data_IF_066372755534
#
_entry.id   IF_066372755534
#
_cell.length_a   1.000
_cell.length_b   1.000
_cell.length_c   1.000
_cell.angle_alpha   90.00
_cell.angle_beta   90.00
_cell.angle_gamma   90.00
#
_symmetry.space_group_name_H-M   'P 1'
#
loop_
_entity.id
_entity.type
_entity.pdbx_description
1 polymer ?
#
# COMPACT_ATOMS: atom_id res chain seq x y z
N UNK A 1 14.61 -6.93 -88.37
CA UNK A 1 14.58 -7.96 -87.75
C UNK A 1 14.59 -6.92 -86.59
N UNK A 2 13.63 -6.46 -86.13
CA UNK A 2 13.62 -5.19 -85.05
C UNK A 2 12.54 -6.22 -83.63
N UNK A 3 13.62 -6.67 -82.62
CA UNK A 3 12.97 -6.88 -81.13
C UNK A 3 12.90 -6.12 -80.54
N UNK A 4 11.48 -5.53 -79.58
CA UNK A 4 10.72 -5.06 -78.80
C UNK A 4 10.95 -5.76 -77.44
N UNK A 5 11.77 -4.69 -76.41
CA UNK A 5 12.04 -5.44 -75.19
C UNK A 5 10.44 -4.70 -74.69
N UNK A 6 9.48 -5.43 -74.36
CA UNK A 6 8.39 -4.84 -72.91
C UNK A 6 9.19 -5.21 -71.67
N UNK A 7 9.08 -3.73 -71.04
CA UNK A 7 9.50 -3.27 -69.52
C UNK A 7 8.68 -3.75 -69.22
N UNK A 8 7.72 -4.81 -67.91
CA UNK A 8 7.12 -4.71 -67.73
C UNK A 8 7.67 -3.93 -65.91
N UNK A 9 7.00 -3.04 -65.68
CA UNK A 9 6.95 -2.66 -64.38
C UNK A 9 6.15 -3.16 -63.69
N UNK A 10 6.31 -3.72 -62.61
CA UNK A 10 5.80 -4.09 -61.60
C UNK A 10 5.72 -3.50 -60.30
N UNK A 11 4.04 -2.54 -60.27
CA UNK A 11 3.98 -1.61 -59.24
C UNK A 11 3.54 -2.30 -58.35
N UNK A 12 4.92 -3.05 -57.23
CA UNK A 12 3.83 -3.39 -55.88
C UNK A 12 3.85 -2.63 -55.04
N UNK A 13 2.52 -1.91 -55.07
CA UNK A 13 1.80 -0.72 -54.30
C UNK A 13 2.19 -1.62 -52.81
N UNK A 14 3.10 -0.99 -52.19
CA UNK A 14 2.90 -1.44 -50.55
C UNK A 14 1.49 -0.84 -49.74
N UNK A 15 0.61 -2.11 -50.14
CA UNK A 15 -0.73 -1.77 -48.87
C UNK A 15 -0.18 -1.48 -47.55
N UNK A 16 -0.12 -0.21 -47.23
CA UNK A 16 0.24 0.43 -45.54
C UNK A 16 -0.82 -0.40 -45.01
N UNK A 17 -0.56 -1.51 -44.49
CA UNK A 17 -1.36 -2.48 -43.53
C UNK A 17 -1.66 -1.27 -42.38
N UNK A 18 -2.85 -1.21 -42.03
CA UNK A 18 -3.79 -0.20 -41.49
C UNK A 18 -3.42 -0.37 -40.07
N UNK A 19 -2.92 0.28 -38.99
CA UNK A 19 -3.07 0.27 -37.39
C UNK A 19 -4.11 -0.27 -37.10
N UNK A 20 -3.79 -1.37 -36.58
CA UNK A 20 -4.82 -2.08 -35.49
C UNK A 20 -4.32 -1.72 -33.96
N UNK A 21 -5.31 -1.73 -32.97
CA UNK A 21 -5.13 -2.22 -31.37
C UNK A 21 -3.52 -3.40 -31.12
N UNK A 22 -3.73 -4.20 -32.15
CA UNK A 22 -2.41 -5.33 -32.19
C UNK A 22 -1.27 -4.96 -32.48
N UNK A 23 -1.50 -4.18 -33.54
CA UNK A 23 0.09 -3.43 -34.22
C UNK A 23 0.37 -2.08 -33.20
N UNK A 24 -0.52 -1.74 -32.94
CA UNK A 24 0.23 -0.35 -31.60
C UNK A 24 0.77 -1.06 -30.66
N UNK A 25 -0.49 -2.11 -29.72
CA UNK A 25 0.42 -2.64 -28.70
C UNK A 25 2.00 -3.54 -28.86
N UNK A 26 2.10 -3.60 -29.82
CA UNK A 26 3.29 -4.50 -30.67
C UNK A 26 4.17 -2.87 -30.78
N UNK A 27 3.87 -1.65 -31.35
CA UNK A 27 4.72 -1.07 -31.04
C UNK A 27 5.10 -0.44 -30.15
N UNK A 28 4.01 0.00 -28.94
CA UNK A 28 4.26 -0.02 -27.87
C UNK A 28 5.77 -0.63 -26.67
N UNK A 29 5.24 -1.98 -26.63
CA UNK A 29 6.06 -3.32 -26.41
C UNK A 29 7.08 -3.14 -27.45
N UNK A 30 7.91 -2.58 -28.17
CA UNK A 30 9.00 -1.98 -28.64
C UNK A 30 9.92 -1.32 -27.95
N UNK A 31 8.93 0.22 -28.24
CA UNK A 31 9.03 1.36 -26.88
C UNK A 31 9.55 0.95 -25.90
N UNK A 32 8.99 -0.02 -24.95
CA UNK A 32 9.10 -0.58 -23.34
C UNK A 32 10.08 -0.95 -23.51
N UNK A 33 11.40 -0.17 -23.35
CA UNK A 33 12.93 -0.62 -23.53
C UNK A 33 13.78 0.03 -22.25
N UNK A 34 15.41 -0.28 -22.45
CA UNK A 34 15.90 1.03 -21.71
C UNK A 34 16.28 1.73 -22.58
N UNK A 35 16.26 1.75 -23.91
CA UNK A 35 16.04 3.14 -24.29
C UNK A 35 15.50 3.49 -25.44
N UNK A 36 14.14 3.49 -24.97
CA UNK A 36 12.80 4.29 -25.33
C UNK A 36 12.97 4.72 -26.46
N UNK A 37 12.52 4.22 -27.59
CA UNK A 37 12.86 4.55 -29.01
C UNK A 37 11.18 4.65 -29.60
N UNK A 38 10.33 5.23 -30.48
CA UNK A 38 9.12 5.43 -31.13
C UNK A 38 8.91 5.84 -32.38
N UNK A 39 8.46 5.68 -33.07
CA UNK A 39 7.62 5.84 -34.01
C UNK A 39 6.93 7.18 -34.57
N UNK A 40 7.37 8.29 -35.24
CA UNK A 40 6.15 9.47 -34.83
C UNK A 40 5.37 9.31 -34.81
N UNK A 41 4.37 8.76 -35.35
CA UNK A 41 2.63 7.86 -35.60
C UNK A 41 2.48 7.02 -34.41
N UNK A 42 3.54 6.74 -33.66
CA UNK A 42 2.60 6.21 -32.16
C UNK A 42 1.76 6.69 -31.37
N UNK A 43 2.73 8.14 -30.73
CA UNK A 43 1.26 8.44 -30.37
C UNK A 43 1.21 10.45 -30.71
N UNK A 44 -0.39 10.40 -30.27
CA UNK A 44 -1.13 11.53 -31.10
C UNK A 44 0.15 12.87 -30.48
N UNK A 45 -0.24 14.04 -31.61
CA UNK A 45 0.31 15.67 -31.08
C UNK A 45 -0.04 15.68 -29.48
N UNK A 46 -1.50 15.60 -29.30
CA UNK A 46 -2.32 15.56 -28.03
C UNK A 46 -2.24 15.14 -26.62
N UNK A 47 -1.38 13.85 -27.07
CA UNK A 47 -1.16 13.04 -26.37
C UNK A 47 0.16 13.78 -25.80
N UNK A 48 1.16 13.82 -26.38
CA UNK A 48 2.90 14.29 -26.49
C UNK A 48 2.42 15.98 -26.06
N UNK A 49 1.88 16.84 -25.79
CA UNK A 49 1.52 17.96 -25.83
C UNK A 49 1.21 17.90 -23.74
N UNK A 50 0.31 16.68 -23.91
CA UNK A 50 -0.02 16.59 -22.66
C UNK A 50 1.17 16.04 -21.62
N UNK A 51 2.10 14.66 -22.27
CA UNK A 51 2.72 14.55 -21.79
C UNK A 51 3.90 14.49 -22.22
N UNK A 52 4.73 15.05 -22.50
CA UNK A 52 5.98 15.49 -23.18
C UNK A 52 6.90 14.01 -23.49
N UNK A 53 7.45 13.70 -24.19
CA UNK A 53 8.25 12.81 -24.39
C UNK A 53 9.83 12.42 -23.15
N UNK A 54 10.21 13.84 -23.21
CA UNK A 54 10.61 14.48 -21.93
C UNK A 54 10.52 13.81 -20.83
N UNK A 55 9.23 13.47 -20.56
CA UNK A 55 8.54 12.67 -19.13
C UNK A 55 8.39 11.15 -19.56
N UNK A 56 7.59 11.09 -20.65
CA UNK A 56 7.17 9.67 -20.70
C UNK A 56 8.42 8.45 -21.11
N UNK A 57 9.89 8.96 -21.89
CA UNK A 57 10.85 8.06 -22.05
C UNK A 57 11.42 7.74 -20.17
N UNK A 58 11.69 8.98 -19.12
CA UNK A 58 12.22 8.34 -17.86
C UNK A 58 11.61 7.25 -17.18
N UNK A 59 10.05 7.57 -17.53
CA UNK A 59 9.01 6.69 -16.83
C UNK A 59 8.79 5.38 -17.68
N UNK A 60 9.19 5.08 -18.73
CA UNK A 60 8.99 3.53 -19.70
C UNK A 60 10.29 3.28 -18.73
N UNK A 61 11.52 4.00 -18.96
CA UNK A 61 12.96 3.52 -18.18
C UNK A 61 12.94 3.11 -16.77
N UNK A 62 11.82 3.69 -16.18
CA UNK A 62 11.94 3.24 -14.68
C UNK A 62 11.36 1.72 -14.71
N UNK A 63 10.15 1.88 -15.41
CA UNK A 63 9.32 0.92 -15.05
C UNK A 63 9.74 -0.56 -15.71
N UNK A 64 10.35 -0.20 -17.05
CA UNK A 64 11.15 -1.29 -17.56
C UNK A 64 12.48 -1.96 -16.65
N UNK A 65 13.28 -0.91 -15.96
CA UNK A 65 14.03 -1.63 -15.12
C UNK A 65 13.59 -2.22 -13.70
N UNK A 66 12.54 -2.25 -13.50
CA UNK A 66 11.48 -2.45 -12.58
C UNK A 66 10.94 -3.60 -12.87
N UNK A 67 10.88 -4.04 -14.10
CA UNK A 67 9.65 -5.59 -14.46
C UNK A 67 10.11 -5.79 -15.55
N UNK A 68 11.51 -5.30 -16.47
CA UNK A 68 12.18 -6.43 -17.67
C UNK A 68 11.04 -6.12 -18.72
N UNK A 69 11.54 -6.74 -19.36
CA UNK A 69 10.56 -6.46 -21.16
C UNK A 69 9.61 -6.99 -21.04
N UNK A 70 8.70 -6.51 -21.36
CA UNK A 70 7.33 -7.15 -21.79
C UNK A 70 7.26 -8.56 -22.94
N UNK A 71 6.60 -9.62 -22.70
CA UNK A 71 6.73 -10.40 -23.62
C UNK A 71 5.55 -10.53 -23.83
N UNK A 72 5.05 -10.33 -23.24
CA UNK A 72 2.83 -10.39 -24.58
C UNK A 72 2.12 -9.46 -23.44
N UNK A 73 0.78 -9.31 -24.47
CA UNK A 73 -0.22 -8.50 -23.49
C UNK A 73 -1.75 -9.52 -23.44
N UNK A 74 -2.51 -9.43 -22.74
CA UNK A 74 -3.20 -10.41 -22.83
C UNK A 74 -4.62 -9.02 -22.21
N UNK A 75 -5.36 -9.39 -22.99
CA UNK A 75 -6.57 -8.57 -23.25
C UNK A 75 -7.65 -8.83 -21.76
N UNK A 76 -7.90 -7.62 -20.85
CA UNK A 76 -8.64 -7.70 -19.55
C UNK A 76 -9.85 -7.33 -20.03
N UNK A 77 -10.36 -6.14 -20.90
CA UNK A 77 -11.23 -5.55 -21.07
C UNK A 77 -11.46 -4.92 -22.49
N UNK A 78 -12.25 -5.08 -22.99
CA UNK A 78 -12.26 -4.25 -24.78
C UNK A 78 -13.60 -3.41 -24.35
N UNK A 79 -13.51 -1.96 -24.65
CA UNK A 79 -14.16 -0.71 -24.62
C UNK A 79 -14.63 -0.34 -25.47
N UNK A 80 -15.22 -0.91 -26.83
CA UNK A 80 -15.29 -0.92 -28.00
C UNK A 80 -14.22 -1.22 -29.13
N UNK A 81 -13.64 -0.67 -30.21
CA UNK A 81 -12.68 -0.64 -31.06
C UNK A 81 -10.90 -0.47 -30.77
N UNK A 82 -11.25 1.02 -30.21
CA UNK A 82 -10.17 1.47 -30.81
C UNK A 82 -9.69 1.83 -29.01
N UNK A 83 -10.43 0.75 -28.04
CA UNK A 83 -10.29 1.49 -26.87
C UNK A 83 -10.26 0.21 -25.77
N UNK A 84 -9.74 -0.50 -24.87
CA UNK A 84 -9.64 -0.88 -23.74
C UNK A 84 -8.48 -0.98 -22.68
N UNK A 85 -8.51 -2.02 -21.76
CA UNK A 85 -7.55 -2.79 -20.61
C UNK A 85 -7.17 -3.72 -21.44
N UNK A 86 -5.61 -3.86 -20.94
CA UNK A 86 -4.48 -4.96 -21.66
C UNK A 86 -3.61 -5.40 -20.42
N UNK A 87 -3.30 -6.44 -20.34
CA UNK A 87 -2.20 -7.14 -19.10
C UNK A 87 -0.77 -6.94 -19.61
N UNK A 88 0.24 -6.01 -19.80
CA UNK A 88 1.33 -6.25 -20.30
C UNK A 88 1.68 -7.62 -19.32
N UNK A 89 2.49 -8.63 -19.53
CA UNK A 89 3.21 -9.41 -19.38
C UNK A 89 4.90 -9.51 -19.25
N UNK A 90 5.55 -9.16 -18.42
CA UNK A 90 6.86 -9.22 -18.42
C UNK A 90 7.56 -10.57 -18.21
N UNK A 91 9.17 -10.30 -18.66
CA UNK A 91 9.66 -12.05 -18.20
C UNK A 91 10.15 -11.96 -17.41
N UNK A 92 10.37 -11.41 -16.36
CA UNK A 92 10.51 -11.09 -15.67
C UNK A 92 9.33 -11.48 -14.36
N UNK A 93 8.34 -11.76 -14.87
CA UNK A 93 7.00 -12.30 -14.29
C UNK A 93 6.17 -11.69 -13.51
N UNK A 94 6.55 -9.94 -14.14
CA UNK A 94 5.07 -9.04 -13.95
C UNK A 94 4.22 -8.96 -14.75
N UNK A 95 3.34 -8.54 -14.09
CA UNK A 95 1.48 -8.21 -15.02
C UNK A 95 1.96 -6.91 -14.64
N UNK A 96 1.35 -5.51 -15.76
CA UNK A 96 0.87 -4.67 -15.77
C UNK A 96 -0.13 -4.30 -16.02
N UNK A 97 -1.52 -3.99 -15.64
CA UNK A 97 -2.03 -3.31 -16.06
C UNK A 97 -1.95 -2.45 -16.90
N UNK A 98 -2.92 -1.90 -18.07
CA UNK A 98 -2.47 -0.86 -19.30
C UNK A 98 -4.10 -0.79 -19.32
N UNK A 99 -4.42 0.90 -19.37
CA UNK A 99 -5.72 1.56 -20.13
C UNK A 99 -5.06 2.20 -21.35
N UNK A 100 -5.95 1.65 -22.64
CA UNK A 100 -5.01 1.98 -23.79
C UNK A 100 -6.24 2.87 -24.83
N UNK A 101 -6.29 3.83 -25.08
CA UNK A 101 -7.21 4.55 -26.61
C UNK A 101 -6.10 5.22 -27.60
N UNK A 102 -6.90 4.51 -28.28
CA UNK A 102 -6.33 5.14 -30.10
C UNK A 102 -7.31 6.13 -30.58
N UNK A 103 -6.89 7.11 -31.63
CA UNK A 103 -7.53 7.83 -32.57
C UNK A 103 -8.60 6.78 -33.43
N UNK A 104 -9.82 6.61 -33.56
CA UNK A 104 -10.73 6.26 -34.36
C UNK A 104 -9.82 7.03 -36.01
N UNK A 105 -9.67 7.69 -36.34
CA UNK A 105 -9.01 8.32 -37.74
C UNK A 105 -7.26 7.50 -37.27
N UNK A 106 -7.30 7.23 -38.60
CA UNK A 106 -5.68 6.71 -39.06
C UNK A 106 -4.43 7.83 -39.11
N UNK A 107 -3.43 7.72 -38.80
CA UNK A 107 -2.86 6.37 -38.26
C UNK A 107 -2.96 5.41 -37.30
N UNK A 108 -4.54 6.09 -36.47
CA UNK A 108 -4.63 5.40 -35.03
C UNK A 108 -3.98 5.61 -33.83
N UNK A 109 -3.15 6.64 -34.15
CA UNK A 109 -2.51 7.24 -32.82
C UNK A 109 -3.05 7.02 -31.54
N UNK A 110 -1.90 6.64 -30.23
CA UNK A 110 -2.18 6.42 -28.72
C UNK A 110 -2.56 8.12 -28.60
N UNK A 111 -3.92 7.85 -27.98
CA UNK A 111 -4.00 9.30 -27.63
C UNK A 111 -4.34 9.35 -25.76
N UNK A 112 -4.33 7.66 -25.57
CA UNK A 112 -4.45 7.78 -24.23
C UNK A 112 -3.76 6.50 -23.74
N UNK A 113 -3.12 6.27 -22.64
CA UNK A 113 -1.93 5.27 -22.30
C UNK A 113 -1.45 5.74 -20.70
N UNK A 114 -2.10 4.63 -20.23
CA UNK A 114 -1.96 4.53 -18.43
C UNK A 114 -1.53 2.88 -18.06
N UNK A 115 -0.41 2.89 -17.33
CA UNK A 115 0.28 2.26 -16.82
C UNK A 115 -0.18 2.22 -15.43
N UNK A 116 -1.10 1.08 -14.87
CA UNK A 116 -1.13 0.71 -13.48
C UNK A 116 0.48 0.11 -12.59
N UNK A 117 0.24 0.21 -11.52
CA UNK A 117 1.45 -0.53 -10.95
C UNK A 117 1.74 -2.17 -11.29
N UNK A 118 2.79 -2.32 -11.46
CA UNK A 118 3.31 -3.71 -11.69
C UNK A 118 3.12 -5.08 -10.28
N UNK A 119 2.36 -5.98 -11.08
CA UNK A 119 1.53 -7.21 -10.05
C UNK A 119 3.10 -8.42 -10.36
N UNK A 120 3.34 -8.69 -9.03
CA UNK A 120 3.86 -10.11 -9.64
C UNK A 120 3.23 -11.17 -10.34
N UNK A 121 3.51 -12.01 -10.79
CA UNK A 121 2.31 -12.70 -11.53
C UNK A 121 2.95 -14.32 -10.53
N UNK A 122 2.42 -14.20 -9.83
CA UNK A 122 2.02 -15.84 -9.01
C UNK A 122 0.67 -16.06 -8.98
N UNK A 123 1.10 -17.79 -9.04
CA UNK A 123 -0.21 -18.25 -9.38
C UNK A 123 -1.27 -18.47 -8.40
N UNK A 124 -1.10 -18.54 -7.44
CA UNK A 124 -1.93 -19.01 -6.45
C UNK A 124 -1.46 -17.99 -4.81
N UNK A 125 -2.10 -18.39 -3.83
CA UNK A 125 -1.79 -18.33 -2.83
C UNK A 125 -0.54 -18.64 -1.49
N UNK A 126 -0.69 -20.15 -2.13
CA UNK A 126 0.69 -20.54 -1.51
C UNK A 126 2.16 -20.56 -2.68
N UNK A 127 1.86 -19.74 -3.95
CA UNK A 127 3.14 -19.49 -4.54
C UNK A 127 3.23 -18.06 -3.88
N UNK A 128 2.42 -16.83 -3.99
CA UNK A 128 2.37 -15.73 -3.15
C UNK A 128 3.23 -15.69 -1.37
N UNK A 129 3.14 -17.16 -0.42
CA UNK A 129 3.46 -17.28 0.88
C UNK A 129 5.20 -17.79 0.17
N UNK A 130 5.30 -18.22 -0.65
CA UNK A 130 6.73 -19.23 -0.78
C UNK A 130 7.38 -17.49 -1.48
N UNK A 131 6.93 -16.87 -2.07
CA UNK A 131 7.62 -15.67 -2.90
C UNK A 131 7.92 -14.75 -1.60
N UNK A 132 6.75 -14.45 -0.46
CA UNK A 132 6.97 -13.54 0.39
C UNK A 132 8.31 -13.62 1.75
N UNK A 133 8.46 -15.33 1.58
CA UNK A 133 9.54 -15.97 2.78
C UNK A 133 10.30 -15.93 1.57
N UNK A 134 10.91 -15.48 0.87
CA UNK A 134 12.09 -15.40 0.23
C UNK A 134 12.72 -13.75 0.16
N UNK A 135 12.09 -13.07 0.47
CA UNK A 135 12.48 -11.68 0.46
C UNK A 135 13.16 -11.50 1.69
N UNK A 136 14.35 -10.33 0.86
CA UNK A 136 15.27 -10.12 2.34
C UNK A 136 14.41 -9.33 3.19
N UNK A 137 15.16 -9.28 4.30
CA UNK A 137 14.76 -8.92 5.60
C UNK A 137 13.91 -9.67 6.37
N UNK A 138 12.97 -9.53 6.84
CA UNK A 138 11.79 -9.98 7.83
C UNK A 138 10.44 -9.84 7.26
N UNK A 139 9.81 -11.04 7.16
CA UNK A 139 7.92 -10.67 6.86
C UNK A 139 7.18 -11.29 8.22
N UNK A 140 5.84 -10.54 8.30
CA UNK A 140 5.22 -11.12 9.05
C UNK A 140 3.82 -10.96 7.88
N UNK A 141 2.78 -12.60 7.75
CA UNK A 141 1.84 -12.22 6.60
C UNK A 141 1.12 -13.08 7.25
N UNK A 142 -0.40 -12.59 6.40
CA UNK A 142 -1.69 -13.57 6.31
C UNK A 142 -3.16 -12.70 5.90
N UNK A 143 -3.81 -13.61 5.57
CA UNK A 143 -4.80 -13.95 4.99
C UNK A 143 -5.78 -14.38 5.79
N UNK A 144 -6.63 -13.95 6.27
CA UNK A 144 -7.83 -14.42 7.44
C UNK A 144 -9.37 -13.90 6.93
N UNK A 145 -10.38 -15.41 6.63
CA UNK A 145 -11.60 -14.82 6.89
C UNK A 145 -12.22 -14.82 8.58
N UNK A 146 -13.05 -14.14 8.38
CA UNK A 146 -13.18 -13.11 9.55
C UNK A 146 -14.33 -13.96 9.57
N UNK A 147 -14.73 -14.45 10.77
CA UNK A 147 -16.03 -14.44 11.28
C UNK A 147 -16.56 -15.26 13.25
N UNK A 148 -17.32 -15.55 13.54
CA UNK A 148 -17.37 -16.13 15.13
C UNK A 148 -15.50 -16.26 15.29
N UNK A 149 -14.96 -17.40 14.35
CA UNK A 149 -13.65 -17.68 14.89
C UNK A 149 -12.63 -17.21 13.52
N UNK A 150 -11.59 -15.99 13.12
CA UNK A 150 -11.01 -16.14 12.44
C UNK A 150 -10.37 -17.77 11.74
N UNK A 151 -10.30 -17.93 10.52
CA UNK A 151 -9.33 -18.71 9.64
C UNK A 151 -8.87 -18.42 8.90
N UNK A 152 -7.27 -19.12 8.80
CA UNK A 152 -6.08 -18.39 8.13
C UNK A 152 -6.88 -19.25 6.78
N UNK A 153 -6.16 -18.61 5.48
CA UNK A 153 -6.47 -19.20 4.34
C UNK A 153 -5.25 -19.11 4.28
N UNK A 154 -3.98 -18.19 3.99
CA UNK A 154 -3.16 -18.64 4.32
C UNK A 154 -1.70 -17.77 5.31
N UNK A 155 -0.51 -17.88 5.16
CA UNK A 155 -0.19 -17.30 6.66
C UNK A 155 1.38 -17.66 6.25
N UNK A 156 2.45 -16.66 6.61
CA UNK A 156 3.88 -16.75 6.52
C UNK A 156 4.05 -16.05 7.87
N UNK A 157 4.80 -16.77 8.56
CA UNK A 157 5.27 -16.15 10.31
C UNK A 157 3.98 -15.49 10.84
N UNK A 158 2.96 -15.64 10.89
CA UNK A 158 2.11 -14.65 11.27
C UNK A 158 2.17 -14.62 12.36
N UNK A 159 2.44 -15.12 13.79
CA UNK A 159 3.06 -14.48 15.09
C UNK A 159 4.40 -13.62 15.56
N UNK A 160 5.43 -13.45 14.29
CA UNK A 160 6.33 -12.38 14.24
C UNK A 160 5.84 -11.31 14.70
N UNK A 161 6.15 -10.84 15.91
CA UNK A 161 6.06 -9.25 15.83
C UNK A 161 7.25 -8.26 15.53
N UNK A 162 6.89 -7.24 14.78
CA UNK A 162 7.35 -6.52 13.99
C UNK A 162 7.12 -5.25 14.11
N UNK A 163 8.24 -4.12 13.90
CA UNK A 163 7.88 -2.54 14.16
C UNK A 163 6.42 -2.38 12.59
N UNK A 164 5.53 -1.40 12.64
CA UNK A 164 4.59 -1.48 12.19
C UNK A 164 3.99 0.29 11.70
N UNK A 165 5.21 1.16 12.09
CA UNK A 165 4.96 2.06 11.93
C UNK A 165 3.36 2.73 12.04
N UNK A 166 3.02 3.86 11.38
CA UNK A 166 1.61 4.03 11.86
C UNK A 166 0.55 3.17 11.72
N UNK A 167 0.86 1.99 11.55
CA UNK A 167 -0.27 1.21 11.38
C UNK A 167 -0.61 1.17 13.72
N UNK A 168 0.25 1.32 13.83
CA UNK A 168 -0.41 1.70 15.57
C UNK A 168 -1.52 2.50 15.72
N UNK A 169 -2.09 3.41 14.97
CA UNK A 169 -3.03 4.49 14.82
C UNK A 169 -4.09 3.16 15.05
N UNK A 170 -4.44 2.42 14.88
CA UNK A 170 -5.27 1.70 15.54
C UNK A 170 -5.60 0.91 16.49
N UNK A 171 -4.87 1.18 17.47
CA UNK A 171 -4.99 1.04 18.72
C UNK A 171 -5.45 2.71 19.58
N UNK A 172 -4.80 3.83 18.78
CA UNK A 172 -5.67 4.87 19.46
C UNK A 172 -7.45 5.02 19.17
N UNK A 173 -7.45 4.29 17.55
CA UNK A 173 -8.90 4.38 17.12
C UNK A 173 -9.71 3.57 18.03
N UNK A 174 -9.40 2.18 18.70
CA UNK A 174 -9.76 1.41 19.48
C UNK A 174 -9.81 2.12 20.87
N UNK A 175 -8.76 3.09 21.10
CA UNK A 175 -9.09 3.55 22.10
C UNK A 175 -10.64 4.42 22.41
N UNK A 176 -10.49 4.98 21.17
CA UNK A 176 -11.69 5.89 21.12
C UNK A 176 -13.31 5.98 21.51
N UNK A 177 -13.25 4.22 20.67
CA UNK A 177 -14.45 3.43 20.45
C UNK A 177 -14.43 2.48 21.85
N UNK A 178 -13.32 2.28 22.12
CA UNK A 178 -13.81 1.55 23.94
C UNK A 178 -14.09 2.74 25.00
N UNK A 179 -13.91 3.93 24.89
CA UNK A 179 -14.07 4.82 25.97
C UNK A 179 -15.54 5.48 25.14
N UNK A 180 -16.25 5.60 24.24
CA UNK A 180 -17.54 5.42 23.66
C UNK A 180 -17.33 7.46 23.46
N UNK A 181 -16.30 7.80 22.87
CA UNK A 181 -15.78 9.39 23.11
C UNK A 181 -16.95 9.67 22.00
N UNK A 182 -17.05 10.98 22.56
CA UNK A 182 -18.21 11.86 21.31
C UNK A 182 -17.58 12.29 19.87
N UNK A 183 -17.56 12.04 18.91
CA UNK A 183 -17.02 12.45 17.66
C UNK A 183 -17.14 14.32 17.41
N UNK A 184 -17.89 14.64 18.06
CA UNK A 184 -18.23 16.14 18.07
C UNK A 184 -17.74 16.87 18.85
N UNK A 185 -17.05 16.31 19.99
CA UNK A 185 -15.96 16.95 21.30
C UNK A 185 -14.98 17.73 20.52
N UNK A 186 -15.14 18.48 20.84
CA UNK A 186 -14.09 19.76 20.31
C UNK A 186 -12.48 19.76 20.73
N UNK A 187 -11.55 19.19 19.91
CA UNK A 187 -10.12 19.55 20.59
C UNK A 187 -9.33 20.46 19.99
N UNK A 188 -9.03 21.82 20.63
CA UNK A 188 -8.11 22.84 19.96
C UNK A 188 -7.08 22.10 19.61
N UNK A 189 -6.36 22.61 18.65
CA UNK A 189 -4.90 22.25 18.13
C UNK A 189 -3.93 23.06 19.02
N UNK A 190 -2.69 22.32 19.66
CA UNK A 190 -1.76 22.92 20.95
C UNK A 190 -0.63 22.68 19.48
N UNK A 191 0.57 23.62 20.52
CA UNK A 191 1.44 23.55 19.51
C UNK A 191 2.44 22.80 20.07
N UNK A 192 2.08 22.44 21.56
CA UNK A 192 3.09 21.78 21.96
C UNK A 192 2.87 19.86 21.21
N UNK A 193 1.53 20.02 20.86
CA UNK A 193 1.10 18.32 20.42
C UNK A 193 1.42 18.66 18.85
N UNK A 194 1.91 19.06 18.77
CA UNK A 194 2.65 19.03 17.13
C UNK A 194 3.75 18.02 16.72
N UNK A 195 3.62 17.58 15.46
CA UNK A 195 4.60 16.34 15.05
C UNK A 195 4.94 16.47 13.35
N UNK A 196 5.81 16.29 13.49
CA UNK A 196 6.20 15.86 12.12
C UNK A 196 5.23 15.04 10.95
N UNK A 197 5.29 15.61 9.21
CA UNK A 197 4.60 14.95 8.81
C UNK A 197 4.95 13.50 8.86
N UNK A 198 4.26 12.47 8.53
CA UNK A 198 2.54 12.59 7.59
C UNK A 198 1.36 13.48 8.00
N UNK A 199 0.51 13.56 7.17
CA UNK A 199 -0.22 14.74 7.21
C UNK A 199 -0.23 16.49 7.39
N UNK A 200 -1.22 17.21 7.28
CA UNK A 200 -0.80 18.54 7.21
C UNK A 200 -1.72 19.40 8.67
N UNK A 201 -1.54 19.24 9.48
CA UNK A 201 -2.28 19.71 10.87
C UNK A 201 -1.37 20.67 11.25
N UNK A 202 0.07 20.51 11.06
CA UNK A 202 1.17 20.67 11.63
C UNK A 202 1.22 22.17 11.59
N UNK A 203 0.92 22.43 10.36
CA UNK A 203 0.93 23.51 9.79
C UNK A 203 -0.28 24.84 10.31
N UNK A 204 -1.15 24.20 10.53
CA UNK A 204 -2.51 24.78 10.72
C UNK A 204 -2.00 25.53 12.10
N UNK A 205 -3.43 26.53 12.43
CA UNK A 205 -3.22 27.91 13.53
C UNK A 205 -3.40 27.10 15.37
N UNK A 206 -2.55 27.40 15.55
CA UNK A 206 -2.69 26.66 17.07
C UNK A 206 -4.17 27.90 17.61
N UNK A 207 -4.87 26.57 18.42
CA UNK A 207 -6.28 27.27 19.05
C UNK A 207 -7.38 26.95 18.04
N UNK A 208 -6.88 26.43 16.45
CA UNK A 208 -8.41 25.79 15.40
C UNK A 208 -9.05 24.76 16.02
N UNK A 209 -10.46 24.93 16.30
CA UNK A 209 -11.25 24.02 16.79
C UNK A 209 -11.44 22.86 16.17
N UNK A 210 -11.20 21.76 16.22
CA UNK A 210 -10.90 20.73 15.50
C UNK A 210 -12.21 19.66 16.43
N UNK A 211 -13.00 18.88 15.74
CA UNK A 211 -13.47 17.81 16.40
C UNK A 211 -13.04 16.46 16.20
N UNK A 212 -13.24 15.60 17.55
CA UNK A 212 -12.35 14.30 17.83
C UNK A 212 -13.02 13.03 16.57
N UNK A 213 -13.82 13.53 15.84
CA UNK A 213 -14.15 12.51 14.16
C UNK A 213 -12.87 13.36 13.35
N UNK A 214 -13.28 14.79 13.25
CA UNK A 214 -12.53 15.46 11.96
C UNK A 214 -10.57 14.73 12.47
N UNK A 215 -10.30 14.62 13.62
CA UNK A 215 -9.03 14.24 14.18
C UNK A 215 -8.98 12.84 13.75
N UNK A 216 -9.67 11.90 13.65
CA UNK A 216 -9.91 10.64 13.47
C UNK A 216 -9.41 10.43 12.13
N UNK A 217 -10.44 10.99 10.88
CA UNK A 217 -10.40 11.37 9.75
C UNK A 217 -8.99 11.05 9.37
N UNK A 218 -8.52 12.56 10.00
CA UNK A 218 -7.10 12.52 9.44
C UNK A 218 -6.04 11.63 9.42
N UNK A 219 -6.27 10.81 11.28
CA UNK A 219 -5.35 10.29 11.95
C UNK A 219 -5.69 8.74 10.86
N UNK A 220 -6.44 8.59 10.77
CA UNK A 220 -6.50 7.32 9.80
C UNK A 220 -6.05 7.16 8.22
N UNK A 221 -6.81 8.56 7.37
CA UNK A 221 -7.07 8.30 6.25
C UNK A 221 -5.56 9.10 5.70
N UNK A 222 -5.26 10.25 6.39
CA UNK A 222 -3.91 10.89 5.81
C UNK A 222 -2.58 10.07 6.20
N UNK A 223 -3.36 9.37 7.79
CA UNK A 223 -1.73 8.84 8.72
C UNK A 223 -1.32 10.58 9.11
N UNK A 224 -2.05 11.45 8.93
CA UNK A 224 -1.62 12.52 10.54
C UNK A 224 -1.31 12.33 11.46
N UNK A 225 -0.01 13.23 11.83
CA UNK A 225 1.10 12.65 13.33
C UNK A 225 0.01 13.49 14.10
N UNK A 226 0.07 14.86 13.87
CA UNK A 226 -0.52 15.47 14.48
C UNK A 226 -1.95 15.32 15.47
N UNK A 227 -2.80 15.03 13.88
CA UNK A 227 -3.94 14.88 14.44
C UNK A 227 -3.95 13.07 15.74
N UNK A 228 -2.87 12.47 15.82
CA UNK A 228 -2.72 11.49 16.03
C UNK A 228 -2.10 11.73 17.45
N UNK A 229 -1.40 12.31 17.75
CA UNK A 229 -0.25 13.31 18.82
C UNK A 229 -1.31 14.09 19.94
N UNK A 230 -2.19 14.52 19.16
CA UNK A 230 -3.56 15.49 19.74
C UNK A 230 -4.44 14.23 20.42
N UNK A 231 -4.98 13.10 19.46
CA UNK A 231 -5.94 12.20 20.34
C UNK A 231 -5.45 11.47 21.40
N UNK A 232 -3.96 10.95 20.91
CA UNK A 232 -3.51 10.20 22.11
C UNK A 232 -3.16 11.22 23.12
N UNK A 233 -3.13 12.49 23.30
CA UNK A 233 -2.79 13.53 24.76
C UNK A 233 -4.35 13.66 25.36
N UNK A 234 -5.32 13.37 24.27
CA UNK A 234 -6.51 13.82 24.84
C UNK A 234 -7.10 12.68 25.52
N UNK A 235 -6.86 11.09 25.04
CA UNK A 235 -7.48 9.93 25.48
C UNK A 235 -6.11 9.48 26.77
N UNK A 236 -5.02 10.09 26.94
CA UNK A 236 -4.06 9.66 27.76
C UNK A 236 -2.91 8.40 27.48
N UNK A 237 -1.63 8.37 28.10
CA UNK A 237 -0.99 7.58 27.29
C UNK A 237 -1.66 5.90 27.75
N UNK A 238 -1.82 5.49 28.95
CA UNK A 238 -2.00 4.60 29.41
C UNK A 238 -3.39 4.29 29.18
N UNK A 239 -4.66 4.54 28.75
CA UNK A 239 -5.89 4.18 28.05
C UNK A 239 -5.51 3.42 26.98
N UNK A 240 -4.45 3.85 26.00
CA UNK A 240 -4.37 3.31 24.52
C UNK A 240 -3.31 2.39 24.92
N UNK A 241 -2.22 2.60 25.62
CA UNK A 241 -1.35 1.12 26.10
C UNK A 241 -2.16 0.10 26.46
N UNK A 242 -3.16 0.10 27.28
CA UNK A 242 -3.98 -0.65 27.23
C UNK A 242 -4.80 -1.63 26.38
N UNK A 243 -5.40 -0.98 25.58
CA UNK A 243 -5.62 -1.44 24.30
C UNK A 243 -4.97 -2.28 23.57
N UNK A 244 -3.81 -2.27 23.49
CA UNK A 244 -2.39 -3.24 23.02
C UNK A 244 -3.34 -4.52 23.37
N UNK A 245 -3.36 -5.29 24.45
CA UNK A 245 -3.95 -6.15 24.82
C UNK A 245 -5.29 -6.48 24.68
N UNK A 246 -5.97 -5.31 24.84
CA UNK A 246 -8.03 -5.38 24.57
C UNK A 246 -7.91 -5.98 22.97
N UNK A 247 -7.13 -5.10 22.23
CA UNK A 247 -7.28 -5.86 21.21
C UNK A 247 -6.29 -6.73 19.98
N UNK A 248 -5.77 -7.61 21.33
CA UNK A 248 -5.35 -8.79 21.23
C UNK A 248 -3.50 -9.00 20.76
N UNK A 249 -2.88 -8.14 20.85
CA UNK A 249 -1.64 -7.62 20.77
C UNK A 249 -0.84 -8.95 21.82
N UNK A 250 -0.53 -9.79 21.00
CA UNK A 250 0.22 -11.26 22.24
C UNK A 250 1.35 -10.74 22.88
N UNK A 251 2.07 -9.53 22.63
CA UNK A 251 3.53 -8.65 23.20
C UNK A 251 3.32 -7.16 23.31
N UNK A 252 2.34 -6.49 24.34
CA UNK A 252 2.01 -5.33 24.30
C UNK A 252 3.15 -4.63 25.00
N UNK A 253 4.35 -5.10 25.92
CA UNK A 253 5.32 -4.59 26.38
C UNK A 253 6.17 -4.19 25.50
N UNK A 254 6.19 -4.25 24.27
CA UNK A 254 7.61 -4.03 23.13
C UNK A 254 6.94 -2.44 22.83
N UNK A 255 5.71 -2.06 23.44
CA UNK A 255 5.52 -1.11 22.86
C UNK A 255 5.24 -0.33 23.69
N UNK A 256 5.73 -0.61 25.08
CA UNK A 256 5.79 0.55 26.32
C UNK A 256 6.99 1.10 26.56
N UNK A 257 6.94 2.26 27.21
CA UNK A 257 5.82 3.14 27.05
C UNK A 257 5.20 3.64 25.20
N UNK A 258 4.12 3.73 25.54
CA UNK A 258 2.88 3.41 23.79
C UNK A 258 4.02 5.69 23.38
N UNK A 259 4.95 5.09 22.41
CA UNK A 259 5.29 6.67 22.04
C UNK A 259 4.01 7.56 21.31
N UNK A 260 4.30 8.82 21.68
CA UNK A 260 3.50 9.71 20.72
C UNK A 260 4.51 9.88 19.28
N UNK A 261 3.76 10.70 17.90
CA UNK A 261 4.83 10.25 16.69
C UNK A 261 6.08 11.29 16.56
N UNK A 262 5.50 12.51 17.64
CA UNK A 262 6.39 13.66 18.01
C UNK A 262 7.79 13.08 19.03
N UNK A 263 7.67 12.20 20.02
CA UNK A 263 8.67 11.89 20.80
C UNK A 263 9.37 10.44 19.75
N UNK A 264 8.71 9.79 18.82
CA UNK A 264 9.65 8.77 18.33
C UNK A 264 10.21 9.48 16.95
N UNK A 265 9.83 10.60 16.35
CA UNK A 265 10.95 11.50 15.74
C UNK A 265 11.77 12.22 16.44
N UNK A 266 11.83 12.40 17.70
CA UNK A 266 12.75 13.58 18.66
C UNK A 266 13.67 12.43 18.69
N UNK A 267 13.67 10.81 19.48
CA UNK A 267 14.22 9.96 19.46
C UNK A 267 14.99 8.90 18.13
N UNK A 268 14.59 8.96 16.99
CA UNK A 268 15.31 8.78 15.98
C UNK A 268 15.98 9.81 15.16
N UNK A 269 15.69 10.87 15.03
CA UNK A 269 16.58 11.93 14.56
C UNK A 269 17.09 12.51 15.15
N UNK A 270 17.29 13.06 16.65
CA UNK A 270 17.67 13.68 17.12
C UNK A 270 18.92 12.85 17.60
N UNK A 271 19.98 13.53 17.62
CA UNK A 271 21.56 13.60 17.67
C UNK A 271 22.01 12.50 16.84
N UNK A 272 21.46 12.47 15.20
CA UNK A 272 21.44 11.54 14.24
C UNK A 272 21.02 10.42 14.98
N UNK A 273 20.14 10.28 15.64
CA UNK A 273 19.69 8.51 16.16
C UNK A 273 20.68 8.00 17.26
N UNK A 274 21.27 9.15 17.96
CA UNK A 274 22.40 8.23 19.10
C UNK A 274 20.88 8.20 19.97
N UNK A 275 20.20 9.13 20.27
CA UNK A 275 18.92 9.12 21.50
C UNK A 275 18.21 7.75 21.51
N UNK A 276 17.52 7.74 19.96
CA UNK A 276 16.84 6.27 19.81
C UNK A 276 17.96 5.21 20.35
N UNK A 277 19.36 4.91 20.50
CA UNK A 277 20.35 3.93 20.69
C UNK A 277 20.20 4.26 22.20
N UNK A 278 20.27 5.01 23.21
CA UNK A 278 20.30 5.34 24.25
C UNK A 278 18.86 5.09 24.83
N UNK A 279 18.34 5.20 24.70
CA UNK A 279 16.54 5.11 25.05
C UNK A 279 15.87 3.04 24.74
N UNK A 280 16.66 2.90 23.31
CA UNK A 280 16.45 1.10 23.46
C UNK A 280 17.45 0.61 25.17
N UNK A 281 18.03 1.32 25.20
CA UNK A 281 18.47 0.23 26.44
C UNK A 281 18.23 0.17 28.25
N UNK A 282 17.14 1.34 28.24
CA UNK A 282 16.61 1.80 29.18
C UNK A 282 15.20 0.76 29.60
N UNK A 283 15.02 0.10 30.93
CA UNK A 283 13.95 0.04 31.40
C UNK A 283 12.50 0.44 30.90
N UNK A 284 11.27 -0.27 31.23
CA UNK A 284 10.11 0.55 30.58
C UNK A 284 10.16 1.92 31.74
N UNK A 285 10.33 2.13 33.10
CA UNK A 285 9.97 3.06 34.00
C UNK A 285 11.35 4.18 34.07
N UNK A 286 12.47 3.46 33.59
CA UNK A 286 13.56 4.31 32.77
C UNK A 286 12.85 5.59 31.70
N UNK A 287 12.89 4.59 30.68
CA UNK A 287 11.73 5.16 29.13
C UNK A 287 10.87 6.27 29.86
N UNK A 288 10.01 6.11 30.30
CA UNK A 288 9.39 7.22 30.97
C UNK A 288 9.24 8.22 32.07
N UNK A 289 10.23 8.17 31.95
CA UNK A 289 10.98 9.15 32.70
C UNK A 289 11.89 9.90 31.83
N UNK A 290 12.33 9.31 30.77
CA UNK A 290 13.15 10.22 29.94
C UNK A 290 12.06 10.41 28.83
N UNK A 291 11.09 9.68 28.60
CA UNK A 291 10.03 10.67 27.70
C UNK A 291 9.88 11.91 28.68
N UNK A 292 9.47 11.92 29.91
CA UNK A 292 9.01 13.38 30.61
C UNK A 292 9.92 14.28 30.87
N UNK A 293 11.17 14.13 30.55
CA UNK A 293 12.22 15.14 31.26
C UNK A 293 13.07 15.42 30.29
N UNK A 294 13.32 14.89 29.39
CA UNK A 294 14.57 14.91 28.40
C UNK A 294 13.85 15.24 26.77
N UNK A 295 12.50 14.69 26.39
CA UNK A 295 12.09 14.81 24.83
C UNK A 295 10.93 15.53 25.09
N UNK A 296 10.82 16.74 26.41
CA UNK A 296 9.47 17.52 25.65
C UNK A 296 10.09 18.64 24.32
N UNK A 297 9.07 19.71 24.31
CA UNK A 297 8.72 20.30 23.32
C UNK A 297 9.64 21.48 23.74
N UNK A 298 9.98 22.13 24.71
CA UNK A 298 10.77 22.91 25.43
C UNK A 298 11.86 22.47 24.96
N UNK A 299 12.80 21.88 25.53
CA UNK A 299 14.17 21.16 25.17
C UNK A 299 14.74 20.18 23.96
N UNK A 300 13.36 19.83 23.34
CA UNK A 300 14.06 19.82 21.89
C UNK A 300 12.63 19.83 20.89
N UNK A 301 12.76 21.32 20.48
CA UNK A 301 11.83 21.40 19.30
C UNK A 301 11.57 20.78 17.94
N UNK A 302 10.91 20.56 17.37
CA UNK A 302 10.97 19.60 16.04
C UNK A 302 11.25 20.23 14.87
N UNK A 303 11.48 21.70 14.81
CA UNK A 303 11.76 22.47 14.01
C UNK A 303 13.09 22.45 12.96
N UNK A 304 14.03 22.61 14.14
CA UNK A 304 15.74 21.80 13.89
C UNK A 304 15.35 20.40 13.63
N UNK A 305 14.24 19.75 13.26
CA UNK A 305 14.50 18.01 13.10
C UNK A 305 13.51 17.85 11.73
N UNK A 306 12.90 18.99 10.97
CA UNK A 306 12.55 18.61 9.92
C UNK A 306 13.18 18.28 8.72
N UNK A 307 14.89 19.14 8.63
CA UNK A 307 15.39 18.90 7.28
C UNK A 307 16.06 17.86 7.68
N UNK A 308 16.12 17.45 8.82
CA UNK A 308 16.66 15.97 9.15
C UNK A 308 15.97 15.05 8.51
N UNK A 309 14.73 14.81 8.97
CA UNK A 309 13.90 13.84 8.31
C UNK A 309 13.60 13.65 7.03
N UNK A 310 13.84 14.74 6.40
CA UNK A 310 14.13 14.82 4.89
C UNK A 310 15.34 13.85 4.15
N UNK A 311 16.00 13.73 5.09
CA UNK A 311 17.36 12.85 5.18
C UNK A 311 17.23 11.19 5.74
N UNK A 312 16.11 11.07 6.06
CA UNK A 312 16.30 10.02 6.86
C UNK A 312 16.27 8.87 5.61
N UNK A 313 17.05 8.41 5.10
CA UNK A 313 16.76 7.46 4.36
C UNK A 313 17.47 5.64 4.50
N UNK A 314 18.00 5.73 6.34
CA UNK A 314 18.17 4.45 6.60
C UNK A 314 17.38 3.53 7.97
N UNK A 315 17.05 2.62 8.27
CA UNK A 315 16.66 2.35 8.98
C UNK A 315 17.70 2.52 10.73
N UNK A 316 16.59 2.90 11.58
CA UNK A 316 17.33 3.54 13.24
C UNK A 316 16.36 3.32 14.22
N UNK A 317 17.43 2.16 14.75
CA UNK A 317 16.51 1.19 16.12
C UNK A 317 14.97 0.75 15.69
N UNK A 318 14.72 0.25 14.27
CA UNK A 318 13.47 0.00 14.40
C UNK A 318 12.99 -1.88 15.22
N UNK A 319 13.66 -2.02 15.27
CA UNK A 319 13.98 -3.32 15.91
C UNK A 319 13.37 -3.39 17.54
N UNK A 320 13.46 -1.74 18.38
CA UNK A 320 13.36 -1.53 19.48
C UNK A 320 12.87 -0.30 20.18
N UNK A 321 12.67 0.36 19.36
CA UNK A 321 11.97 2.18 19.05
C UNK A 321 11.22 2.05 18.48
N UNK A 322 10.04 1.56 18.25
CA UNK A 322 9.00 1.18 17.63
C UNK A 322 7.62 1.02 18.64
N UNK A 323 6.14 1.06 17.69
CA UNK A 323 5.29 0.18 17.92
C UNK A 323 5.51 -1.25 17.16
N UNK A 324 4.91 -1.87 17.57
CA UNK A 324 5.14 -3.54 17.38
C UNK A 324 3.77 -4.50 17.59
N UNK A 325 3.85 -5.45 16.06
CA UNK A 325 2.53 -6.24 16.86
C UNK A 325 3.43 -7.32 15.33
N UNK A 326 2.61 -8.22 15.49
CA UNK A 326 2.53 -9.28 14.67
C UNK A 326 1.09 -8.82 12.97
N UNK A 327 1.31 -10.04 12.15
CA UNK A 327 0.29 -9.86 11.14
C UNK A 327 -0.99 -10.59 12.15
N UNK A 328 -1.26 -11.34 13.05
CA UNK A 328 -2.00 -12.12 13.47
C UNK A 328 -2.31 -11.18 14.51
N UNK A 329 -1.48 -10.13 15.15
CA UNK A 329 -2.35 -9.00 15.94
C UNK A 329 -2.97 -7.64 15.20
N UNK A 330 -2.42 -7.51 14.57
CA UNK A 330 -2.93 -6.81 13.52
C UNK A 330 -4.45 -7.37 12.77
N UNK A 331 -4.58 -8.50 12.71
CA UNK A 331 -5.59 -9.28 12.36
C UNK A 331 -7.06 -9.09 13.69
N UNK A 332 -6.39 -9.01 14.43
CA UNK A 332 -7.08 -9.69 15.59
C UNK A 332 -7.76 -7.89 15.81
N UNK A 333 -6.79 -7.23 15.70
CA UNK A 333 -7.03 -5.95 16.10
C UNK A 333 -7.95 -4.94 14.87
N UNK A 334 -7.90 -5.69 13.31
CA UNK A 334 -8.64 -5.11 13.13
C UNK A 334 -10.26 -5.84 12.91
N UNK A 335 -10.13 -6.92 13.46
CA UNK A 335 -11.58 -7.81 13.69
C UNK A 335 -12.04 -7.14 14.75
N UNK A 336 -11.82 -6.75 15.74
CA UNK A 336 -12.18 -6.48 16.77
C UNK A 336 -12.63 -4.57 16.75
N UNK A 337 -11.95 -3.89 15.34
CA UNK A 337 -12.41 -2.62 15.07
C UNK A 337 -13.85 -3.38 14.36
N UNK A 338 -13.98 -4.10 13.36
CA UNK A 338 -15.01 -4.73 12.67
C UNK A 338 -16.06 -4.68 13.53
N UNK A 339 -15.95 -5.47 14.59
CA UNK A 339 -17.10 -5.42 15.20
C UNK A 339 -17.63 -4.21 16.11
N UNK A 340 -16.97 -3.50 16.50
CA UNK A 340 -16.73 -2.32 17.52
C UNK A 340 -17.34 -1.14 16.29
N UNK A 341 -16.92 -0.86 15.04
CA UNK A 341 -17.50 0.16 14.39
C UNK A 341 -18.88 -0.47 13.42
N UNK A 342 -19.64 -1.50 13.98
CA UNK A 342 -20.79 -1.70 13.28
C UNK A 342 -21.88 -0.64 14.26
N UNK A 343 -22.72 -0.06 13.30
CA UNK A 343 -23.48 1.24 13.50
C UNK A 343 -22.64 2.67 14.03
N UNK A 344 -21.07 2.65 13.84
CA UNK A 344 -20.90 3.73 14.19
C UNK A 344 -20.09 3.65 12.83
N UNK A 345 -20.86 4.91 11.50
CA UNK A 345 -20.59 5.05 10.63
C UNK A 345 -19.51 6.21 10.44
N UNK A 346 -19.03 6.76 11.17
CA UNK A 346 -17.50 8.08 11.01
C UNK A 346 -16.33 7.06 11.32
N UNK A 347 -16.33 6.34 12.59
CA UNK A 347 -15.53 5.32 12.13
C UNK A 347 -14.78 4.17 11.35
N UNK A 348 -16.42 3.53 10.57
CA UNK A 348 -15.51 3.02 10.02
C UNK A 348 -15.41 3.54 8.47
N UNK A 349 -16.34 4.60 8.36
CA UNK A 349 -16.07 5.62 7.11
C UNK A 349 -14.59 5.72 7.23
N UNK A 350 -14.09 6.49 8.16
CA UNK A 350 -12.61 7.04 8.58
C UNK A 350 -11.48 5.99 7.92
N UNK A 351 -11.67 4.35 8.32
CA UNK A 351 -10.82 3.12 7.93
C UNK A 351 -11.19 3.45 6.27
N UNK A 352 -12.20 3.80 5.54
CA UNK A 352 -12.03 3.40 4.23
C UNK A 352 -12.11 4.48 3.53
N UNK A 353 -11.85 5.86 3.95
CA UNK A 353 -11.51 6.96 3.21
C UNK A 353 -10.21 6.53 2.08
N UNK A 354 -9.08 6.56 2.84
CA UNK A 354 -7.83 5.86 2.16
C UNK A 354 -8.18 3.89 1.96
N UNK A 355 -8.16 3.70 0.47
CA UNK A 355 -8.07 1.77 0.88
C UNK A 355 -6.21 1.69 0.71
N UNK A 356 -5.55 2.41 0.15
CA UNK A 356 -4.13 2.09 0.73
C UNK A 356 -3.66 1.36 -0.80
N UNK A 357 -4.23 0.54 -1.23
CA UNK A 357 -3.86 -0.12 -2.32
C UNK A 357 -4.94 0.00 -3.61
N UNK A 358 -4.61 0.15 -4.98
CA UNK A 358 -5.72 -0.16 -6.17
C UNK A 358 -6.62 -1.61 -6.25
N UNK A 359 -7.38 -1.76 -4.80
CA UNK A 359 -8.15 -2.93 -4.84
C UNK A 359 -9.77 -2.92 -5.90
N UNK A 360 -9.75 -3.83 -6.54
CA UNK A 360 -11.22 -3.63 -7.20
C UNK A 360 -12.21 -3.63 -6.23
N UNK A 361 -13.05 -2.39 -6.46
CA UNK A 361 -14.69 -2.07 -6.10
C UNK A 361 -15.78 -3.17 -6.11
N UNK A 362 -15.51 -3.36 -7.22
CA UNK A 362 -16.39 -4.68 -7.48
C UNK A 362 -16.61 -5.85 -7.01
N UNK A 363 -14.90 -6.26 -6.87
CA UNK A 363 -14.65 -7.52 -5.86
C UNK A 363 -14.27 -7.07 -4.43
N UNK A 364 -14.82 -6.20 -3.85
CA UNK A 364 -14.35 -5.80 -2.34
C UNK A 364 -15.22 -4.30 -2.05
N UNK A 365 -16.18 -4.23 -1.88
CA UNK A 365 -16.72 -3.04 -2.03
C UNK A 365 -16.80 -2.21 -0.41
N UNK A 366 -16.18 -3.28 0.13
CA UNK A 366 -15.64 -1.63 1.42
C UNK A 366 -13.89 -2.44 1.83
N UNK A 367 -13.65 -1.60 1.94
CA UNK A 367 -11.83 -1.42 2.09
C UNK A 367 -12.00 -0.59 3.12
N UNK A 368 -11.35 -0.91 4.45
CA UNK A 368 -10.76 -0.17 5.37
C UNK A 368 -9.10 -0.82 5.46
N UNK A 369 -8.48 0.49 6.00
CA UNK A 369 -7.70 0.42 5.53
C UNK A 369 -6.22 1.00 6.52
N UNK A 370 -5.10 0.94 7.28
CA UNK A 370 -4.08 1.68 7.99
C UNK A 370 -2.51 0.46 7.49
N UNK A 371 -2.21 1.77 6.65
CA UNK A 371 -0.49 1.30 6.68
C UNK A 371 0.50 2.24 7.26
N UNK A 372 1.82 1.52 7.55
CA UNK A 372 2.72 2.49 8.81
C UNK A 372 4.04 2.22 8.12
N UNK A 373 4.73 3.63 7.47
CA UNK A 373 6.36 2.65 7.18
C UNK A 373 7.40 4.17 7.34
N UNK A 374 8.39 3.18 7.54
CA UNK A 374 9.69 4.55 7.82
C UNK A 374 10.56 3.65 7.09
N UNK A 375 12.10 4.06 6.81
CA UNK A 375 13.20 3.54 6.20
C UNK A 375 13.59 2.30 6.95
N UNK A 376 13.43 1.02 6.29
CA UNK A 376 13.54 -0.18 6.82
C UNK A 376 11.95 -0.88 7.41
N UNK A 377 11.23 -0.44 7.56
CA UNK A 377 9.42 -0.39 7.81
C UNK A 377 8.64 -0.41 6.92
N UNK A 378 7.74 -1.47 6.17
CA UNK A 378 5.94 -1.20 5.96
C UNK A 378 5.32 -2.57 6.49
N UNK A 379 5.03 -1.54 6.67
CA UNK A 379 3.07 -2.32 7.47
C UNK A 379 2.07 -2.64 6.33
N UNK A 380 0.99 -3.11 5.82
CA UNK A 380 -0.08 -2.85 5.05
C UNK A 380 -0.79 -3.48 5.72
N UNK A 381 -2.20 -2.84 6.54
CA UNK A 381 -3.15 -3.80 6.82
C UNK A 381 -4.69 -3.50 6.74
N UNK A 382 -5.15 -4.62 5.91
CA UNK A 382 -6.39 -4.23 5.78
C UNK A 382 -7.42 -5.04 6.18
N UNK A 383 -8.71 -4.01 6.63
CA UNK A 383 -9.53 -5.43 6.91
C UNK A 383 -11.02 -5.20 5.32
N UNK A 384 -11.51 -5.90 4.73
CA UNK A 384 -12.02 -5.98 3.74
C UNK A 384 -13.18 -6.77 3.79
N UNK A 385 -14.56 -6.18 3.08
CA UNK A 385 -15.54 -7.21 2.53
C UNK A 385 -15.78 -7.20 1.16
N UNK A 386 -15.98 -8.67 0.92
CA UNK A 386 -16.23 -8.93 -0.53
C UNK A 386 -17.55 -9.21 -0.66
N UNK A 387 -17.73 -8.88 -2.28
CA UNK A 387 -19.20 -8.93 -2.94
C UNK A 387 -20.22 -9.99 -2.63
N UNK A 388 -19.88 -11.04 -1.65
CA UNK A 388 -20.46 -11.44 -0.95
C UNK A 388 -21.05 -11.59 0.24
N UNK A 389 -20.09 -10.46 1.06
CA UNK A 389 -20.71 -9.81 2.28
C UNK A 389 -19.44 -10.97 3.38
N UNK A 390 -18.62 -11.74 2.92
CA UNK A 390 -17.82 -12.38 3.91
C UNK A 390 -16.64 -11.19 4.04
N UNK A 391 -16.03 -11.10 5.41
CA UNK A 391 -14.89 -10.75 5.93
C UNK A 391 -13.82 -10.74 6.23
N UNK A 392 -12.84 -10.06 5.57
CA UNK A 392 -11.23 -10.90 5.41
C UNK A 392 -10.45 -9.63 6.13
N UNK A 393 -9.28 -10.27 7.08
CA UNK A 393 -8.39 -9.29 7.26
C UNK A 393 -7.16 -9.93 6.69
N UNK A 394 -6.10 -8.55 5.76
CA UNK A 394 -5.06 -9.28 5.19
C UNK A 394 -3.72 -8.37 5.58
N UNK A 395 -2.75 -8.92 6.32
CA UNK A 395 -1.32 -7.94 7.33
C UNK A 395 -0.53 -8.46 5.70
N UNK A 396 -0.03 -7.90 5.67
CA UNK A 396 1.71 -7.75 5.11
C UNK A 396 2.46 -6.69 5.98
N UNK A 397 3.97 -7.34 6.17
CA UNK A 397 4.38 -6.56 7.10
C UNK A 397 5.72 -6.97 6.84
N UNK A 398 6.50 -5.90 6.32
CA UNK A 398 7.96 -6.02 6.24
C UNK A 398 8.70 -5.32 7.04
N UNK A 399 10.21 -5.91 7.56
CA UNK A 399 11.20 -5.07 8.18
C UNK A 399 12.26 -5.58 7.54
N UNK A 400 13.65 -4.36 7.84
CA UNK A 400 14.64 -4.85 7.69
C UNK A 400 15.45 -3.72 7.92
N UNK A 401 16.30 -4.41 8.74
CA UNK A 401 17.11 -3.10 9.99
C UNK A 401 18.40 -2.38 9.34
N UNK A 402 18.73 -3.01 8.26
CA UNK A 402 20.05 -2.45 7.37
C UNK A 402 19.85 -1.52 6.13
N UNK A 403 18.47 -1.92 5.68
CA UNK A 403 18.17 -1.00 3.97
C UNK A 403 16.88 -0.67 4.14
N UNK A 404 15.88 0.48 3.35
CA UNK A 404 14.79 0.53 2.89
C UNK A 404 14.32 -0.85 2.41
N UNK A 405 13.14 -1.14 2.84
CA UNK A 405 12.25 -1.90 2.10
C UNK A 405 12.35 -1.60 1.08
N UNK A 406 11.67 -2.70 -0.06
CA UNK A 406 11.00 -2.11 -1.37
C UNK A 406 9.72 -1.78 -1.29
N UNK A 407 8.82 -0.83 -1.15
CA UNK A 407 7.68 -0.59 -0.98
C UNK A 407 7.03 -0.86 -1.99
N UNK A 408 7.48 -0.63 -3.60
CA UNK A 408 6.88 -1.18 -4.93
C UNK A 408 6.67 -2.20 -5.09
N UNK A 409 7.45 -3.64 -4.40
CA UNK A 409 7.70 -5.00 -4.31
C UNK A 409 6.89 -5.19 -3.66
N UNK A 410 6.41 -5.36 -2.18
CA UNK A 410 5.72 -5.12 -1.34
C UNK A 410 4.28 -4.92 -1.29
N UNK A 411 3.82 -3.62 -2.03
CA UNK A 411 2.72 -3.21 -2.81
C UNK A 411 2.39 -4.25 -3.60
N UNK A 412 2.91 -4.73 -4.28
CA UNK A 412 2.66 -5.70 -5.68
C UNK A 412 1.84 -6.80 -5.16
N UNK A 413 3.14 -7.06 -4.31
CA UNK A 413 2.38 -8.49 -3.41
C UNK A 413 1.29 -8.57 -3.16
N UNK A 414 0.96 -7.70 -2.09
CA UNK A 414 -0.01 -7.38 -1.68
C UNK A 414 -1.33 -7.22 -2.50
N UNK A 415 -1.47 -6.41 -3.63
CA UNK A 415 -2.30 -6.31 -4.46
C UNK A 415 -2.62 -7.33 -5.29
N UNK A 416 -1.15 -8.61 -5.65
CA UNK A 416 -1.63 -9.57 -6.02
C UNK A 416 -2.37 -10.60 -4.54
N UNK A 417 -1.92 -10.48 -3.59
CA UNK A 417 -2.99 -11.36 -2.57
C UNK A 417 -4.13 -10.66 -2.52
N UNK A 418 -5.19 -9.91 -3.19
CA UNK A 418 -6.36 -9.43 -3.65
C UNK A 418 -7.27 -9.65 -4.51
N UNK A 419 -6.01 -9.85 -5.78
CA UNK A 419 -6.45 -10.34 -6.52
C UNK A 419 -6.61 -12.06 -6.46
N UNK A 420 -6.07 -12.89 -6.39
CA UNK A 420 -6.34 -14.10 -5.97
C UNK A 420 -7.25 -14.19 -4.88
N UNK A 421 -7.27 -13.71 -3.76
CA UNK A 421 -8.56 -14.12 -2.73
C UNK A 421 -10.00 -13.71 -3.38
N UNK A 422 -10.26 -12.62 -4.38
CA UNK A 422 -10.91 -12.28 -5.48
C UNK A 422 -11.07 -13.73 -6.52
N UNK A 423 -10.34 -14.42 -6.77
CA UNK A 423 -10.53 -15.55 -8.30
C UNK A 423 -11.26 -16.64 -7.13
N UNK A 424 -10.31 -16.88 -6.31
CA UNK A 424 -10.41 -18.21 -5.26
C UNK A 424 -12.00 -18.33 -4.81
N UNK A 425 -12.55 -17.35 -4.68
CA UNK A 425 -14.02 -16.97 -4.26
C UNK A 425 -14.91 -17.55 -5.60
N UNK A 426 -14.58 -17.67 -7.02
CA UNK A 426 -15.31 -17.65 -8.06
C UNK A 426 -15.00 -19.36 -8.68
N UNK A 427 -14.29 -20.28 -8.42
CA UNK A 427 -14.07 -21.31 -8.01
C UNK A 427 -15.27 -22.13 -7.51
N UNK A 428 -16.74 -22.48 -7.96
CA UNK A 428 -17.37 -23.55 -7.23
C UNK A 428 -16.65 -24.49 -7.15
N UNK A 429 -17.13 -24.61 -5.32
CA UNK A 429 -16.48 -26.19 -5.11
C UNK A 429 -16.14 -27.72 -6.27
N UNK A 430 -15.63 -27.89 -6.46
CA UNK A 430 -15.30 -29.19 -7.01
C UNK A 430 -16.18 -30.45 -6.56
N UNK A 431 -17.67 -30.72 -7.22
CA UNK A 431 -18.19 -31.79 -7.04
C UNK A 431 -17.62 -33.16 -6.71
N UNK A 432 -17.04 -33.24 -5.51
CA UNK A 432 -16.46 -34.71 -5.31
C UNK A 432 -17.44 -35.60 -5.86
N UNK A 433 -17.16 -36.60 -6.95
CA UNK A 433 -18.34 -37.89 -7.40
C UNK A 433 -18.35 -38.27 -6.61
N UNK A 434 -19.26 -39.32 -6.37
CA UNK A 434 -19.58 -40.12 -4.96
C UNK A 434 -18.93 -41.37 -5.13
N UNK A 435 -18.12 -42.15 -4.41
CA UNK A 435 -17.28 -42.91 -4.47
C UNK A 435 -18.48 -44.12 -4.62
N UNK A 436 -18.10 -44.70 -5.69
CA UNK A 436 -18.56 -45.99 -5.89
C UNK A 436 -18.68 -47.14 -5.38
N UNK A 437 -19.19 -47.54 -4.41
CA UNK A 437 -19.05 -49.17 -3.57
C UNK A 437 -18.72 -50.30 -4.35
N UNK A 438 -17.84 -50.44 -4.12
CA UNK A 438 -17.38 -51.97 -4.18
C UNK A 438 -18.46 -53.41 -4.32
N UNK A 439 -18.58 -53.42 -5.60
CA UNK A 439 -19.55 -54.64 -5.64
C UNK A 439 -19.40 -56.01 -5.07
N UNK A 440 -19.91 -56.47 -4.18
CA UNK A 440 -19.70 -58.08 -3.87
C UNK A 440 -19.73 -58.82 -4.66
#
# INVERSE_FOLDING_TARGET
>A
MIRWWLWLLLCTSLVAQEATVESRLAELKAAYSAQPQWKEDLFAPAFLEAVPAAKLRPLMIDLFQKTGAIERFEVLEKKGEWSGRWRAITREGFGMPISLTLQEEAPHSIIGLFFQPPEPMIADLSALVEHIAKLPGQASFGIWKLGEKPEALVTHEPDRSLAIGSAFKLYILGALLEEQRDMQEIVPLRTEWRSLPSGRLQTWPAGMPMTIGALTCAMISESDNTATDHLLHTLGRERVESMLAAMGNAQPQRSLPFLSTSEMFRLKLGSKGELAKGYAKLDVAARREFLAKELTPERMPLDGLAETAGQWTRPREIDTVEWFASASDLMRALNWLRLRTEGNSLARGALAINRGLAISETDFPYVGYKGGSEPGVLCLAHLVQDKRGDWYAVCLMRNDTKRSVNEELTTGLATRAFTLLAGAGSEKPATVPPREKPSR
#
